data_IF_711972373223
#
_entry.id   IF_711972373223
#
_cell.length_a   1.000
_cell.length_b   1.000
_cell.length_c   1.000
_cell.angle_alpha   90.00
_cell.angle_beta   90.00
_cell.angle_gamma   90.00
#
_symmetry.space_group_name_H-M   'P 1'
#
loop_
_entity.id
_entity.type
_entity.pdbx_description
1 polymer ?
#
# COMPACT_ATOMS: atom_id res chain seq x y z
N UNK A 1 18.81 -45.13 -14.12
CA UNK A 1 17.73 -43.99 -13.62
C UNK A 1 17.69 -43.67 -11.92
N UNK A 2 18.15 -44.33 -10.53
CA UNK A 2 18.36 -43.55 -9.50
C UNK A 2 19.26 -42.48 -9.91
N UNK A 3 20.50 -42.38 -10.18
CA UNK A 3 21.34 -41.54 -10.34
C UNK A 3 21.13 -40.29 -11.29
N UNK A 4 19.82 -40.26 -12.17
CA UNK A 4 19.52 -39.08 -12.66
C UNK A 4 18.47 -38.43 -11.61
N UNK A 5 17.90 -39.06 -10.67
CA UNK A 5 17.00 -38.53 -9.62
C UNK A 5 17.40 -37.83 -8.84
N UNK A 6 19.09 -37.61 -8.54
CA UNK A 6 19.67 -37.17 -7.40
C UNK A 6 19.58 -35.49 -7.72
N UNK A 7 20.25 -35.13 -8.97
CA UNK A 7 20.16 -33.87 -9.24
C UNK A 7 18.93 -33.03 -9.79
N UNK A 8 17.73 -34.13 -10.00
CA UNK A 8 16.52 -33.36 -9.93
C UNK A 8 16.11 -33.13 -7.78
N UNK A 9 16.33 -33.83 -7.53
CA UNK A 9 15.73 -33.94 -6.01
C UNK A 9 17.13 -32.96 -5.65
N UNK A 10 18.06 -32.56 -5.39
CA UNK A 10 18.33 -31.46 -5.05
C UNK A 10 18.26 -29.98 -5.69
N UNK A 11 18.24 -29.82 -6.90
CA UNK A 11 17.49 -28.47 -7.67
C UNK A 11 15.99 -28.59 -6.80
N UNK A 12 15.38 -29.40 -6.54
CA UNK A 12 14.15 -29.31 -5.93
C UNK A 12 14.24 -28.40 -4.84
N UNK A 13 15.28 -28.66 -4.23
CA UNK A 13 15.26 -28.10 -2.59
C UNK A 13 15.83 -26.92 -2.95
N UNK A 14 16.29 -26.64 -3.69
CA UNK A 14 16.62 -24.61 -4.18
C UNK A 14 15.17 -23.69 -4.09
N UNK A 15 14.41 -24.71 -4.38
CA UNK A 15 12.74 -24.23 -4.05
C UNK A 15 12.21 -23.77 -2.46
N UNK A 16 13.22 -24.59 -1.47
CA UNK A 16 12.36 -24.77 -0.38
C UNK A 16 12.44 -23.65 0.57
N UNK A 17 13.29 -22.59 0.22
CA UNK A 17 13.30 -20.97 0.55
C UNK A 17 12.26 -20.25 0.30
N UNK A 18 11.34 -21.15 -1.02
CA UNK A 18 9.66 -19.72 -1.59
C UNK A 18 8.90 -20.81 -0.96
N UNK A 19 8.68 -22.11 0.16
CA UNK A 19 7.62 -23.18 0.41
C UNK A 19 6.83 -21.75 0.96
N UNK A 20 7.38 -20.73 2.29
CA UNK A 20 6.58 -20.18 2.92
C UNK A 20 6.29 -18.64 1.91
N UNK A 21 6.63 -18.04 1.70
CA UNK A 21 6.01 -17.15 0.62
C UNK A 21 4.60 -18.12 -0.24
N UNK A 22 4.90 -19.19 -0.67
CA UNK A 22 3.78 -20.08 -1.22
C UNK A 22 2.34 -20.14 -0.32
N UNK A 23 2.64 -20.73 0.57
CA UNK A 23 2.32 -21.26 2.01
C UNK A 23 1.48 -19.57 2.68
N UNK A 24 1.42 -18.69 2.12
CA UNK A 24 0.91 -16.88 3.09
C UNK A 24 -0.25 -16.95 2.40
N UNK A 25 -1.27 -17.35 2.81
CA UNK A 25 -2.55 -16.50 2.37
C UNK A 25 -3.13 -14.51 2.47
N UNK A 26 -2.49 -14.23 1.15
CA UNK A 26 -2.17 -12.95 0.51
C UNK A 26 -3.24 -12.44 1.23
N UNK A 27 -4.75 -12.77 1.24
CA UNK A 27 -6.16 -11.88 1.90
C UNK A 27 -6.16 -11.95 3.34
N UNK A 28 -5.62 -12.90 4.01
CA UNK A 28 -5.51 -13.29 5.42
C UNK A 28 -3.93 -12.08 5.94
N UNK A 29 -3.43 -12.13 5.22
CA UNK A 29 -1.74 -10.67 5.26
C UNK A 29 -2.96 -9.79 5.11
N UNK A 30 -3.22 -9.44 3.88
CA UNK A 30 -3.74 -7.59 3.80
C UNK A 30 -4.64 -7.73 4.37
N UNK A 31 -5.66 -8.42 5.32
CA UNK A 31 -6.74 -7.53 6.31
C UNK A 31 -5.96 -7.31 7.73
N UNK A 32 -4.49 -8.48 7.86
CA UNK A 32 -4.30 -8.10 9.17
C UNK A 32 -3.04 -6.78 8.77
N UNK A 33 -2.71 -6.71 7.77
CA UNK A 33 -2.07 -5.21 7.71
C UNK A 33 -3.17 -3.88 7.57
N UNK A 34 -4.23 -4.36 6.84
CA UNK A 34 -4.93 -3.29 7.04
C UNK A 34 -5.30 -2.65 8.59
N UNK A 35 -5.60 -3.99 9.59
CA UNK A 35 -5.63 -3.70 10.92
C UNK A 35 -5.12 -2.71 11.90
N UNK A 36 -3.22 -2.81 11.20
CA UNK A 36 -2.38 -1.96 11.90
C UNK A 36 -2.44 -0.97 11.78
N UNK A 37 -3.11 -0.17 12.38
CA UNK A 37 -3.26 1.33 12.68
C UNK A 37 -1.90 1.94 12.82
N UNK A 38 -1.06 1.48 13.42
CA UNK A 38 0.21 1.69 13.90
C UNK A 38 1.12 2.42 12.88
N UNK A 39 0.45 1.64 11.19
CA UNK A 39 1.57 1.51 10.53
C UNK A 39 2.03 2.74 9.53
N UNK A 40 2.68 3.29 9.40
CA UNK A 40 2.22 4.96 8.49
C UNK A 40 2.75 4.43 7.27
N UNK A 41 2.41 5.93 6.30
CA UNK A 41 2.06 5.44 4.85
C UNK A 41 3.77 5.26 4.16
N UNK A 42 4.47 5.91 4.86
CA UNK A 42 6.15 6.07 4.78
C UNK A 42 6.34 4.45 4.72
N UNK A 43 6.23 3.81 5.72
CA UNK A 43 6.35 2.23 5.80
C UNK A 43 5.67 1.44 4.80
N UNK A 44 4.41 1.71 4.96
CA UNK A 44 3.55 0.84 3.78
C UNK A 44 4.20 0.98 2.26
N UNK A 45 4.87 2.55 2.33
CA UNK A 45 5.51 2.57 0.88
C UNK A 45 6.84 1.44 0.73
N UNK A 46 7.61 1.52 1.69
CA UNK A 46 8.82 1.22 1.82
C UNK A 46 8.66 -1.13 1.40
N UNK A 47 7.50 -1.21 2.13
CA UNK A 47 7.14 -2.53 2.04
C UNK A 47 6.77 -3.30 0.75
N UNK A 48 6.00 -2.15 -0.01
CA UNK A 48 5.67 -2.01 -1.23
C UNK A 48 7.11 -2.24 -2.24
N UNK A 49 7.95 -1.12 -1.85
CA UNK A 49 9.42 -1.49 -2.55
C UNK A 49 10.34 -2.37 -2.62
N UNK A 50 10.16 -3.06 -1.31
CA UNK A 50 10.43 -4.64 -1.01
C UNK A 50 9.90 -5.09 -1.70
N UNK A 51 8.71 -5.47 -1.82
CA UNK A 51 8.05 -7.38 -2.73
C UNK A 51 8.32 -6.60 -3.91
N UNK A 52 8.28 -5.23 -4.61
CA UNK A 52 8.79 -5.24 -5.85
C UNK A 52 10.29 -5.72 -6.63
N UNK A 53 11.01 -5.21 -5.65
CA UNK A 53 12.63 -5.72 -5.70
C UNK A 53 13.02 -7.35 -5.70
N UNK A 54 11.99 -8.04 -4.47
CA UNK A 54 11.70 -9.44 -4.16
C UNK A 54 11.21 -10.15 -5.92
N UNK A 55 10.27 -8.93 -6.00
CA UNK A 55 9.72 -9.82 -7.31
C UNK A 55 10.99 -10.13 -8.28
N UNK A 56 11.27 -8.85 -8.81
CA UNK A 56 12.48 -8.39 -9.86
C UNK A 56 13.91 -9.47 -9.35
N UNK A 57 14.28 -9.74 -8.22
CA UNK A 57 14.81 -10.79 -7.95
C UNK A 57 14.69 -11.97 -8.34
N UNK A 58 13.43 -12.82 -8.10
CA UNK A 58 12.58 -13.95 -8.32
C UNK A 58 12.96 -14.07 -10.02
N UNK A 59 12.49 -12.99 -10.66
CA UNK A 59 12.87 -13.07 -11.93
C UNK A 59 14.14 -13.56 -12.27
N UNK A 60 14.64 -12.60 -12.16
CA UNK A 60 16.57 -13.04 -11.86
C UNK A 60 17.22 -14.39 -11.69
N UNK A 61 16.95 -14.68 -10.62
CA UNK A 61 17.61 -15.91 -10.01
C UNK A 61 16.52 -17.43 -10.22
N UNK A 62 15.30 -17.00 -11.12
CA UNK A 62 14.25 -18.86 -11.77
C UNK A 62 14.51 -18.23 -12.92
N UNK A 63 15.19 -19.41 -13.59
CA UNK A 63 15.31 -19.29 -15.14
C UNK A 63 14.04 -19.91 -15.98
N UNK A 64 13.44 -19.88 -16.70
CA UNK A 64 12.14 -20.30 -17.72
C UNK A 64 11.84 -21.67 -17.99
N UNK A 65 13.45 -22.15 -17.81
CA UNK A 65 13.77 -23.90 -17.84
C UNK A 65 15.29 -23.80 -17.83
N UNK A 66 15.21 -25.12 -16.97
CA UNK A 66 16.66 -25.81 -16.54
C UNK A 66 17.03 -27.33 -17.15
N UNK A 67 17.72 -27.22 -17.78
CA UNK A 67 18.40 -28.80 -18.36
C UNK A 67 19.35 -29.31 -17.75
N UNK A 68 18.72 -30.53 -16.63
CA UNK A 68 19.00 -31.88 -15.48
C UNK A 68 19.72 -32.45 -16.40
N UNK A 69 20.55 -32.73 -17.60
CA UNK A 69 21.27 -33.57 -18.10
C UNK A 69 20.25 -33.97 -18.83
N UNK A 70 19.47 -35.32 -18.82
CA UNK A 70 18.68 -35.84 -19.80
C UNK A 70 17.23 -35.53 -18.85
N UNK A 71 16.95 -34.29 -18.15
CA UNK A 71 16.10 -33.88 -18.31
C UNK A 71 15.53 -32.86 -18.22
N UNK A 72 14.58 -32.21 -18.77
CA UNK A 72 14.34 -30.95 -18.86
C UNK A 72 13.41 -30.55 -18.04
N UNK A 73 13.57 -29.36 -16.83
CA UNK A 73 12.53 -28.89 -15.88
C UNK A 73 11.87 -27.61 -16.45
N UNK A 74 10.99 -27.30 -16.65
CA UNK A 74 10.25 -25.79 -16.76
C UNK A 74 10.11 -25.79 -15.50
N UNK A 75 10.43 -24.27 -15.24
CA UNK A 75 10.15 -23.39 -13.90
C UNK A 75 9.32 -21.85 -14.24
N UNK A 76 8.98 -22.01 -15.23
CA UNK A 76 7.78 -20.32 -16.09
C UNK A 76 7.03 -20.56 -14.80
N UNK A 77 5.85 -21.21 -14.86
CA UNK A 77 4.87 -21.55 -14.35
C UNK A 77 5.35 -21.07 -12.47
N UNK A 78 6.24 -21.68 -12.09
CA UNK A 78 6.80 -21.67 -10.53
C UNK A 78 7.04 -19.87 -10.55
N UNK A 79 7.89 -19.84 -11.10
CA UNK A 79 8.82 -18.16 -11.40
C UNK A 79 7.32 -17.11 -11.51
N UNK A 80 6.23 -17.64 -12.83
CA UNK A 80 5.33 -16.28 -12.73
C UNK A 80 4.31 -16.21 -11.66
N UNK A 81 4.07 -17.51 -10.68
CA UNK A 81 3.43 -17.78 -9.60
C UNK A 81 4.30 -16.56 -8.83
N UNK A 82 5.48 -17.29 -8.21
CA UNK A 82 6.16 -16.38 -6.64
C UNK A 82 6.27 -14.86 -7.39
N UNK A 83 6.29 -14.50 -8.84
CA UNK A 83 6.61 -12.67 -9.14
C UNK A 83 5.05 -12.74 -9.13
N UNK A 84 4.13 -13.08 -9.37
CA UNK A 84 2.71 -12.57 -9.42
C UNK A 84 2.06 -12.78 -7.70
N UNK A 85 2.91 -13.31 -7.08
CA UNK A 85 2.15 -13.16 -5.65
C UNK A 85 2.66 -12.13 -5.11
N UNK A 86 4.02 -11.33 -5.26
CA UNK A 86 4.50 -10.30 -4.54
C UNK A 86 3.83 -9.04 -5.31
N UNK A 87 3.96 -9.44 -6.85
CA UNK A 87 3.52 -8.04 -7.65
C UNK A 87 1.56 -8.13 -7.02
N UNK A 88 1.06 -8.76 -6.70
CA UNK A 88 -0.45 -8.70 -6.03
C UNK A 88 -0.23 -8.16 -5.00
N UNK A 89 0.99 -8.82 -4.37
CA UNK A 89 0.56 -8.01 -2.88
C UNK A 89 1.19 -6.62 -2.48
N UNK A 90 2.29 -6.64 -3.40
CA UNK A 90 2.34 -4.75 -3.43
C UNK A 90 1.20 -3.76 -4.09
N UNK A 91 0.03 -4.55 -4.71
CA UNK A 91 -0.78 -4.02 -5.37
C UNK A 91 -1.96 -3.65 -4.25
N UNK A 92 -1.90 -4.62 -3.71
CA UNK A 92 -2.96 -4.46 -2.06
C UNK A 92 -2.99 -3.78 -1.38
N UNK A 93 -1.52 -3.70 -0.90
CA UNK A 93 -0.92 -2.71 -0.14
C UNK A 93 -0.93 -1.39 -0.78
N UNK A 94 -0.55 -0.48 -1.95
CA UNK A 94 -0.79 0.47 -2.71
C UNK A 94 -2.57 0.57 -2.62
N UNK A 95 -3.62 -0.38 -2.47
CA UNK A 95 -4.75 -0.39 -2.50
C UNK A 95 -4.84 0.71 -0.84
N UNK A 96 -4.62 -0.10 -0.40
CA UNK A 96 -4.84 0.54 1.23
C UNK A 96 -4.71 1.55 1.29
N UNK A 97 -3.27 1.92 0.97
CA UNK A 97 -2.38 3.52 1.44
C UNK A 97 -3.51 4.82 0.48
N UNK A 98 -4.35 4.10 -0.96
CA UNK A 98 -5.07 5.03 -1.46
C UNK A 98 -6.32 5.08 -0.83
N UNK A 99 -6.87 4.06 0.14
CA UNK A 99 -8.10 4.43 0.73
C UNK A 99 -7.67 4.90 1.34
N UNK A 100 -6.84 4.78 2.59
CA UNK A 100 -6.35 5.92 3.71
C UNK A 100 -6.26 7.29 3.25
N UNK A 101 -5.66 7.51 2.67
CA UNK A 101 -5.66 8.63 1.73
C UNK A 101 -7.04 9.27 1.30
N UNK A 102 -7.33 8.84 0.87
CA UNK A 102 -9.08 9.14 -0.02
C UNK A 102 -10.01 9.34 1.69
N UNK A 103 -10.08 8.33 2.80
CA UNK A 103 -10.72 8.74 4.17
C UNK A 103 -10.17 9.94 4.80
N UNK A 104 -8.82 10.37 4.69
CA UNK A 104 -8.03 11.43 5.46
C UNK A 104 -8.93 12.48 4.65
N UNK A 105 -8.87 12.85 3.33
CA UNK A 105 -9.33 13.77 2.36
C UNK A 105 -10.70 14.36 2.51
N UNK A 106 -11.53 12.96 2.54
CA UNK A 106 -13.47 12.71 2.62
C UNK A 106 -13.20 13.97 4.61
N UNK A 107 -12.78 13.23 5.68
CA UNK A 107 -12.60 13.64 7.36
C UNK A 107 -12.32 15.29 6.64
N UNK A 108 -11.20 15.57 6.17
CA UNK A 108 -10.82 16.70 6.02
C UNK A 108 -11.58 18.15 5.46
N UNK A 109 -11.91 17.17 3.93
CA UNK A 109 -13.13 17.91 3.40
C UNK A 109 -14.71 18.19 4.18
N UNK A 110 -14.98 16.91 5.01
CA UNK A 110 -16.33 17.32 6.01
C UNK A 110 -15.85 18.35 7.40
N UNK A 111 -14.94 18.66 7.76
CA UNK A 111 -14.62 19.60 8.76
C UNK A 111 -14.72 20.67 8.01
N UNK A 112 -14.38 21.29 7.17
CA UNK A 112 -14.39 22.61 5.86
C UNK A 112 -15.34 22.69 5.63
N UNK A 113 -15.96 21.95 5.68
CA UNK A 113 -18.02 21.78 5.23
C UNK A 113 -18.31 22.54 6.63
N UNK A 114 -18.24 22.19 7.92
CA UNK A 114 -19.03 22.00 8.71
C UNK A 114 -18.14 23.72 9.14
N UNK A 115 -17.10 24.40 8.90
CA UNK A 115 -16.73 25.43 8.68
C UNK A 115 -17.58 26.43 8.10
N UNK A 116 -17.60 26.11 7.17
CA UNK A 116 -18.85 26.78 6.35
C UNK A 116 -20.05 26.94 6.72
N UNK A 117 -20.59 25.88 6.86
CA UNK A 117 -22.21 25.72 7.39
C UNK A 117 -22.20 26.61 8.81
N UNK A 118 -20.84 26.85 9.56
CA UNK A 118 -21.09 27.85 10.35
C UNK A 118 -21.14 29.39 10.63
N UNK A 119 -20.12 29.43 9.35
CA UNK A 119 -20.37 31.10 8.93
C UNK A 119 -21.74 31.24 8.05
N UNK A 120 -22.10 30.51 7.51
CA UNK A 120 -22.92 30.92 6.59
C UNK A 120 -24.39 30.82 7.29
N UNK A 121 -24.60 30.67 8.73
CA UNK A 121 -26.37 30.71 9.29
C UNK A 121 -26.28 31.54 9.59
N UNK A 122 -27.96 31.38 9.29
CA UNK A 122 -28.12 32.98 9.53
C UNK A 122 -28.30 33.96 10.87
N UNK A 123 -27.39 35.23 10.94
CA UNK A 123 -27.54 35.57 12.04
C UNK A 123 -29.18 36.35 12.22
N UNK A 124 -29.76 36.06 13.69
CA UNK A 124 -31.04 37.03 13.80
C UNK A 124 -30.72 37.83 15.03
N UNK A 125 -30.05 37.36 16.25
CA UNK A 125 -30.02 38.12 17.43
C UNK A 125 -28.83 38.39 17.69
N UNK A 126 -28.56 39.61 18.36
CA UNK A 126 -27.19 40.45 19.05
C UNK A 126 -26.51 39.06 19.45
N UNK A 127 -26.80 38.01 20.09
CA UNK A 127 -26.24 37.20 20.50
C UNK A 127 -25.59 36.08 19.47
N UNK A 128 -26.39 35.87 18.25
CA UNK A 128 -25.92 34.95 17.47
C UNK A 128 -24.85 35.44 17.03
N UNK A 129 -24.48 37.43 16.63
CA UNK A 129 -23.94 37.80 16.37
C UNK A 129 -22.15 37.97 17.06
N UNK A 130 -22.41 37.78 18.50
CA UNK A 130 -21.34 37.40 19.64
C UNK A 130 -20.77 36.26 19.14
N UNK A 131 -21.17 35.28 18.98
CA UNK A 131 -21.12 33.75 19.10
C UNK A 131 -20.29 33.74 17.89
N UNK A 132 -20.28 34.48 16.84
CA UNK A 132 -19.44 34.29 15.78
C UNK A 132 -18.64 35.04 15.72
N UNK A 133 -18.11 36.28 16.27
CA UNK A 133 -17.08 37.42 16.51
C UNK A 133 -16.35 36.33 17.42
N UNK A 134 -16.50 35.67 18.75
CA UNK A 134 -15.92 34.46 19.00
C UNK A 134 -15.58 33.72 18.29
N UNK A 135 -16.12 32.93 17.64
CA UNK A 135 -15.66 32.06 16.60
C UNK A 135 -14.81 31.84 16.09
N UNK A 136 -15.06 33.74 15.51
CA UNK A 136 -14.55 33.98 13.83
C UNK A 136 -12.71 34.72 14.71
N UNK A 137 -12.69 34.51 15.64
CA UNK A 137 -11.39 34.68 16.54
C UNK A 137 -10.84 33.53 16.65
N UNK A 138 -11.08 32.40 16.63
CA UNK A 138 -10.39 30.54 16.86
C UNK A 138 -10.20 30.24 15.65
N UNK A 139 -11.00 30.52 14.58
CA UNK A 139 -11.11 29.85 13.44
C UNK A 139 -9.74 30.28 12.62
N UNK A 140 -8.96 31.02 12.43
CA UNK A 140 -7.76 31.04 11.61
C UNK A 140 -6.99 29.84 12.30
N UNK A 141 -6.70 29.19 13.63
CA UNK A 141 -6.09 28.09 14.43
C UNK A 141 -6.66 27.06 13.98
N UNK A 142 -7.96 26.96 13.88
CA UNK A 142 -8.43 25.26 13.43
C UNK A 142 -8.42 25.59 11.62
N UNK A 143 -8.34 26.45 11.18
CA UNK A 143 -8.47 26.38 9.37
C UNK A 143 -6.86 26.08 9.23
N UNK A 144 -5.94 26.56 10.52
CA UNK A 144 -4.00 26.22 10.08
C UNK A 144 -3.96 24.54 10.06
N UNK A 145 -4.55 24.40 11.18
CA UNK A 145 -4.57 22.69 11.48
C UNK A 145 -5.09 21.93 10.38
N UNK A 146 -6.04 22.14 9.52
CA UNK A 146 -6.72 21.64 8.57
C UNK A 146 -6.01 21.88 7.25
N UNK A 147 -4.96 23.05 7.08
CA UNK A 147 -4.72 22.83 6.17
C UNK A 147 -2.94 22.38 6.31
N UNK A 148 -2.49 22.21 7.96
CA UNK A 148 -1.43 21.20 7.43
C UNK A 148 -1.78 19.95 7.54
N UNK A 149 -3.36 19.33 8.07
CA UNK A 149 -3.26 17.95 7.80
C UNK A 149 -3.19 17.49 6.06
N UNK A 150 -3.78 19.12 5.14
CA UNK A 150 -4.40 18.55 3.68
C UNK A 150 -3.00 18.62 3.32
N UNK A 151 -2.05 19.45 3.67
CA UNK A 151 -0.23 19.65 3.24
C UNK A 151 -0.29 18.42 3.51
N UNK A 152 0.00 17.15 4.55
CA UNK A 152 0.62 15.90 4.94
C UNK A 152 -0.02 15.35 3.63
N UNK A 153 -1.29 14.78 3.62
CA UNK A 153 -2.48 14.19 2.85
C UNK A 153 -1.74 14.42 1.39
N UNK A 154 -1.38 15.51 0.84
CA UNK A 154 -0.69 15.77 -0.39
C UNK A 154 0.19 15.44 -0.25
N UNK A 155 1.23 15.19 0.33
CA UNK A 155 2.58 14.76 0.06
C UNK A 155 2.32 12.96 0.31
N UNK A 156 1.76 12.53 0.59
CA UNK A 156 1.00 11.02 1.06
C UNK A 156 0.71 10.92 -0.47
N UNK A 157 0.08 11.07 -0.84
CA UNK A 157 -0.54 11.46 -2.69
C UNK A 157 0.61 11.17 -3.56
N UNK A 158 1.50 12.48 -3.88
CA UNK A 158 2.74 12.62 -4.40
C UNK A 158 3.93 10.98 -3.75
N UNK A 159 3.72 10.29 -2.88
CA UNK A 159 4.44 9.46 -2.75
C UNK A 159 3.73 8.22 -3.23
N UNK A 160 2.59 7.95 -3.35
CA UNK A 160 1.68 6.97 -4.06
C UNK A 160 1.70 7.31 -5.77
N UNK A 161 1.45 8.06 -6.38
CA UNK A 161 1.86 8.41 -7.33
C UNK A 161 2.92 7.88 -8.05
N UNK A 162 3.96 8.56 -7.65
CA UNK A 162 5.32 7.33 -7.64
C UNK A 162 5.14 6.17 -8.12
N UNK A 163 4.59 5.47 -7.76
CA UNK A 163 4.04 4.31 -7.73
C UNK A 163 3.56 3.67 -9.05
N UNK A 164 2.29 4.46 -9.54
CA UNK A 164 1.37 4.46 -10.43
C UNK A 164 2.07 4.65 -11.64
N UNK A 165 2.52 5.42 -11.88
CA UNK A 165 3.59 5.69 -13.20
C UNK A 165 4.34 4.66 -13.57
N UNK A 166 4.90 3.97 -12.36
CA UNK A 166 6.13 2.56 -12.69
C UNK A 166 5.19 1.33 -12.87
N UNK A 167 4.21 1.11 -12.30
CA UNK A 167 3.51 0.36 -12.99
C UNK A 167 2.62 0.28 -14.47
N UNK A 168 2.78 1.12 -14.99
CA UNK A 168 1.94 1.67 -16.26
C UNK A 168 2.92 1.77 -17.25
#
# INVERSE_FOLDING_TARGET
LDEALAPAQAYLSLYDVYLETVRIDVHAFIAAYEADAQKTVVEMTNDVKSHQSESAALEAAIPLSVCLGLFSVNTSAVRKFLVERHAETAKLILGIIAKRVRTTGDGLSKKFALIMKQLQRPLKTIEDVAEIEEYVTELPTEVAELQDGLAEMMKEMERIDAFEYSLS
#
